data_IF_035220076720
#
_entry.id   IF_035220076720
#
_cell.length_a   1.000
_cell.length_b   1.000
_cell.length_c   1.000
_cell.angle_alpha   90.00
_cell.angle_beta   90.00
_cell.angle_gamma   90.00
#
_symmetry.space_group_name_H-M   'P 1'
#
loop_
_entity.id
_entity.type
_entity.pdbx_description
1 polymer ?
#
# COMPACT_ATOMS: atom_id res chain seq x y z
N UNK A 1 -20.82 10.76 -3.72
CA UNK A 1 -19.99 9.49 -3.35
C UNK A 1 -18.62 10.23 -2.51
N UNK A 2 -18.29 9.57 -1.47
CA UNK A 2 -17.92 9.74 -0.57
C UNK A 2 -16.33 8.75 -0.30
N UNK A 3 -15.33 9.01 -0.90
CA UNK A 3 -13.98 7.92 -0.59
C UNK A 3 -13.26 8.47 0.43
N UNK A 4 -12.34 7.10 0.86
CA UNK A 4 -11.04 7.70 1.40
C UNK A 4 -9.56 6.75 0.99
N UNK A 5 -8.55 7.84 1.08
CA UNK A 5 -6.72 6.80 1.20
C UNK A 5 -6.73 6.53 2.08
N UNK A 6 -6.41 5.54 2.32
CA UNK A 6 -6.26 4.81 3.72
C UNK A 6 -5.03 4.34 4.11
N UNK A 7 -3.75 4.85 5.16
CA UNK A 7 -2.57 4.09 5.31
C UNK A 7 -2.65 4.09 7.17
N UNK A 8 -1.85 3.56 6.64
CA UNK A 8 -0.94 3.43 8.30
C UNK A 8 0.43 3.65 8.56
N UNK A 9 0.81 4.73 9.74
CA UNK A 9 2.19 5.35 9.87
C UNK A 9 2.80 5.07 11.27
N UNK A 10 3.70 5.08 11.18
CA UNK A 10 4.71 4.56 12.38
C UNK A 10 5.63 5.82 12.31
N UNK A 11 6.15 6.50 13.85
CA UNK A 11 7.32 7.19 13.94
C UNK A 11 8.86 6.81 13.32
N UNK A 12 8.53 6.58 12.14
CA UNK A 12 9.96 6.33 11.11
C UNK A 12 10.26 7.21 10.51
N UNK A 13 11.29 8.05 10.32
CA UNK A 13 11.54 9.57 9.72
C UNK A 13 11.82 8.90 7.52
N UNK A 14 12.31 7.95 7.15
CA UNK A 14 12.03 7.55 6.04
C UNK A 14 10.85 7.04 5.90
N UNK A 15 9.62 6.41 6.62
CA UNK A 15 7.94 6.39 6.39
C UNK A 15 6.86 8.17 6.17
N UNK A 16 7.93 8.59 7.66
CA UNK A 16 6.73 9.72 7.38
C UNK A 16 7.40 11.00 6.09
N UNK A 17 8.56 10.92 6.00
CA UNK A 17 9.03 11.13 4.54
C UNK A 17 8.20 10.65 2.82
N UNK A 18 7.96 9.56 3.63
CA UNK A 18 7.25 8.91 2.07
C UNK A 18 5.65 9.32 2.00
N UNK A 19 5.26 9.44 3.36
CA UNK A 19 3.43 9.40 3.90
C UNK A 19 3.56 10.99 3.51
N UNK A 20 4.51 12.35 3.54
CA UNK A 20 4.55 13.66 2.81
C UNK A 20 4.21 13.71 1.48
N UNK A 21 4.24 12.61 0.66
CA UNK A 21 4.52 12.98 -0.47
C UNK A 21 3.07 12.33 -1.50
N UNK A 22 2.33 11.33 -0.65
CA UNK A 22 0.87 10.49 -0.76
C UNK A 22 0.51 12.17 -0.13
N UNK A 23 0.48 12.61 0.96
CA UNK A 23 -0.10 13.50 1.34
C UNK A 23 0.17 14.62 0.57
N UNK A 24 1.24 15.05 -0.03
CA UNK A 24 1.22 16.43 -0.99
C UNK A 24 0.65 16.11 -2.22
N UNK A 25 0.97 14.34 -3.14
CA UNK A 25 0.24 14.48 -4.26
C UNK A 25 -1.56 15.09 -3.92
N UNK A 26 -2.29 14.25 -2.81
CA UNK A 26 -3.42 14.38 -3.19
C UNK A 26 -4.28 15.85 -3.01
N UNK A 27 -3.40 16.90 -2.34
CA UNK A 27 -3.29 18.30 -2.05
C UNK A 27 -3.28 19.05 -3.28
N UNK A 28 -1.78 18.40 -3.64
CA UNK A 28 -1.99 18.81 -5.11
C UNK A 28 -2.89 18.92 -6.60
N UNK A 29 -3.52 17.49 -6.42
CA UNK A 29 -4.36 16.98 -7.39
C UNK A 29 -5.81 17.21 -7.02
N UNK A 30 -6.28 18.33 -6.07
CA UNK A 30 -7.59 18.61 -5.21
C UNK A 30 -8.44 18.26 -5.02
N UNK A 31 -8.46 16.58 -5.17
CA UNK A 31 -9.77 15.47 -5.24
C UNK A 31 -10.61 16.27 -4.14
N UNK A 32 -11.67 16.61 -4.37
CA UNK A 32 -12.97 16.86 -4.19
C UNK A 32 -13.76 15.95 -3.17
N UNK A 33 -13.48 15.08 -3.07
CA UNK A 33 -14.42 13.88 -2.76
C UNK A 33 -13.50 12.39 -2.24
N UNK A 34 -12.30 12.73 -1.86
CA UNK A 34 -11.39 11.89 -1.19
C UNK A 34 -10.95 12.26 0.02
N UNK A 35 -11.08 11.89 1.30
CA UNK A 35 -10.25 11.60 2.75
C UNK A 35 -9.07 11.06 2.56
N UNK A 36 -8.56 11.96 3.34
CA UNK A 36 -7.09 10.68 3.58
C UNK A 36 -7.12 10.42 4.96
N UNK A 37 -7.06 9.03 5.12
CA UNK A 37 -7.74 8.63 6.97
C UNK A 37 -5.94 7.97 7.10
N UNK A 38 -5.32 8.20 8.46
CA UNK A 38 -4.19 7.69 8.31
C UNK A 38 -4.47 6.91 10.06
N UNK A 39 -4.14 5.70 9.85
CA UNK A 39 -4.13 5.05 10.73
C UNK A 39 -2.60 5.01 11.62
N UNK A 40 -2.16 4.91 12.93
CA UNK A 40 -0.93 5.15 13.15
C UNK A 40 -0.61 5.07 14.41
N UNK A 41 0.49 4.81 15.25
CA UNK A 41 1.16 4.93 16.79
C UNK A 41 0.80 6.75 16.71
N UNK A 42 0.54 6.80 18.07
CA UNK A 42 0.24 8.08 18.74
C UNK A 42 1.00 9.14 18.16
N UNK A 43 2.66 9.08 18.39
CA UNK A 43 3.78 9.42 17.97
C UNK A 43 4.14 10.12 16.92
N UNK A 44 3.42 9.12 16.11
CA UNK A 44 3.33 9.41 14.39
C UNK A 44 2.50 10.15 13.85
N UNK A 45 1.09 10.26 14.66
CA UNK A 45 0.04 11.30 14.59
C UNK A 45 0.12 12.51 14.55
N UNK A 46 1.04 12.66 16.06
CA UNK A 46 0.92 14.51 15.97
C UNK A 46 2.17 14.88 14.77
N UNK A 47 2.58 14.19 13.96
CA UNK A 47 3.20 14.48 12.68
C UNK A 47 2.43 14.74 11.60
N UNK A 48 1.34 14.48 11.65
CA UNK A 48 0.43 14.26 10.31
C UNK A 48 -0.36 15.58 10.49
N UNK A 49 -0.79 15.69 9.32
CA UNK A 49 -1.17 17.40 8.86
C UNK A 49 -2.65 16.86 9.48
N UNK A 50 -3.15 18.10 10.51
CA UNK A 50 -4.57 18.25 10.74
C UNK A 50 -5.60 18.32 10.12
N UNK A 51 -5.98 18.53 8.75
CA UNK A 51 -6.48 18.34 7.26
C UNK A 51 -6.45 16.84 7.44
N UNK A 52 -6.15 16.18 7.91
CA UNK A 52 -6.07 14.23 7.42
C UNK A 52 -7.20 13.91 8.66
N UNK A 53 -7.55 12.64 8.74
CA UNK A 53 -7.99 11.86 9.84
C UNK A 53 -7.38 11.10 10.16
N UNK A 54 -7.21 11.56 11.56
CA UNK A 54 -6.40 10.79 12.74
C UNK A 54 -6.36 9.61 13.27
N UNK A 55 -6.22 8.65 13.27
CA UNK A 55 -6.89 7.17 14.20
C UNK A 55 -5.54 6.75 14.62
N UNK A 56 -5.49 6.46 15.93
CA UNK A 56 -4.17 6.30 16.85
C UNK A 56 -4.93 4.62 16.60
N UNK A 57 -3.78 3.99 16.36
CA UNK A 57 -3.73 2.45 16.03
C UNK A 57 -1.81 2.07 16.70
N UNK A 58 -2.26 0.86 17.25
CA UNK A 58 -1.00 0.38 18.36
C UNK A 58 -0.19 -0.68 16.79
N UNK A 59 1.07 -0.86 16.70
CA UNK A 59 1.88 -1.74 15.80
C UNK A 59 1.33 -3.47 16.52
N UNK A 60 1.30 -4.19 15.41
CA UNK A 60 1.11 -5.58 15.91
C UNK A 60 2.85 -6.17 16.58
N UNK A 61 1.90 -6.55 17.98
CA UNK A 61 2.97 -7.31 18.94
C UNK A 61 2.86 -8.70 18.93
N UNK A 62 1.87 -8.89 18.66
CA UNK A 62 1.54 -10.47 19.01
C UNK A 62 0.61 -11.29 17.66
N UNK A 63 1.34 -12.22 17.35
CA UNK A 63 2.29 -12.80 18.38
C UNK A 63 4.14 -12.67 18.06
N UNK A 64 5.05 -12.39 18.53
CA UNK A 64 6.24 -12.10 18.68
C UNK A 64 6.96 -12.15 17.26
N UNK A 65 6.47 -12.67 16.22
CA UNK A 65 6.98 -12.62 14.87
C UNK A 65 6.32 -11.52 14.31
N UNK A 66 5.16 -10.30 14.51
CA UNK A 66 4.79 -9.60 14.15
C UNK A 66 5.85 -8.28 14.65
N UNK A 67 6.39 -8.54 15.34
CA UNK A 67 7.67 -7.58 15.85
C UNK A 67 8.42 -7.00 14.92
N UNK A 68 9.04 -8.65 14.09
CA UNK A 68 9.96 -8.76 13.42
C UNK A 68 9.67 -8.68 11.83
N UNK A 69 8.64 -8.50 11.84
CA UNK A 69 7.98 -8.70 10.25
C UNK A 69 7.04 -7.12 10.23
N UNK A 70 7.12 -5.80 10.25
CA UNK A 70 6.59 -4.87 10.20
C UNK A 70 6.10 -4.44 9.36
N UNK A 71 5.92 -4.99 8.35
CA UNK A 71 4.77 -4.51 7.07
C UNK A 71 3.64 -5.14 7.34
N UNK A 72 3.54 -6.19 7.98
CA UNK A 72 1.75 -6.79 8.68
C UNK A 72 1.39 -5.80 9.36
N UNK A 73 1.68 -4.47 9.61
CA UNK A 73 1.02 -3.30 10.40
C UNK A 73 0.16 -2.72 9.29
N UNK A 74 0.51 -2.86 7.86
CA UNK A 74 -0.50 -2.60 6.64
C UNK A 74 -1.72 -3.02 6.80
N UNK A 75 -1.61 -4.28 7.63
CA UNK A 75 -2.92 -5.08 7.62
C UNK A 75 -3.54 -5.04 8.73
N UNK A 76 -2.82 -4.63 10.04
CA UNK A 76 -3.10 -5.51 11.23
C UNK A 76 -3.76 -4.51 11.96
N UNK A 77 -3.91 -2.88 11.55
CA UNK A 77 -5.01 -2.10 11.91
C UNK A 77 -6.35 -2.42 11.77
N UNK A 78 -6.45 -3.29 10.64
CA UNK A 78 -7.88 -3.81 10.10
C UNK A 78 -8.41 -4.74 11.47
N UNK A 79 -7.68 -5.36 12.20
CA UNK A 79 -7.75 -5.99 13.45
C UNK A 79 -8.63 -5.24 14.26
N UNK A 80 -8.59 -3.67 14.18
CA UNK A 80 -9.01 -2.65 16.17
C UNK A 80 -10.59 -2.30 15.26
N UNK A 81 -11.23 -2.21 16.72
CA UNK A 81 -12.45 -1.66 16.04
C UNK A 81 -12.66 0.04 15.67
N UNK A 82 -11.55 0.49 15.83
CA UNK A 82 -11.31 1.79 15.49
C UNK A 82 -11.60 1.79 13.34
N UNK A 83 -11.46 1.12 13.07
CA UNK A 83 -11.64 0.35 11.51
C UNK A 83 -13.15 0.67 10.99
N UNK A 84 -14.31 0.58 12.29
CA UNK A 84 -15.43 1.02 11.54
C UNK A 84 -15.59 2.73 11.16
N UNK A 85 -15.01 3.33 11.21
CA UNK A 85 -14.82 4.93 10.78
C UNK A 85 -14.91 4.82 9.38
N UNK A 86 -14.08 3.70 8.98
CA UNK A 86 -14.26 3.46 7.11
C UNK A 86 -15.25 3.44 6.79
N UNK A 87 -16.38 2.44 7.43
CA UNK A 87 -17.72 2.82 7.10
C UNK A 87 -18.85 3.42 6.74
N UNK A 88 -18.79 4.72 6.71
CA UNK A 88 -18.98 6.31 6.57
C UNK A 88 -18.31 6.39 5.26
N UNK A 89 -17.56 5.61 4.63
CA UNK A 89 -17.07 6.09 3.12
C UNK A 89 -17.51 4.84 2.12
N UNK A 90 -17.85 5.13 0.61
CA UNK A 90 -18.45 4.54 -0.05
C UNK A 90 -17.75 3.30 -0.92
N UNK A 91 -16.05 4.15 -0.91
CA UNK A 91 -15.11 3.19 -1.47
C UNK A 91 -14.44 3.69 -0.47
N UNK A 92 -12.88 3.11 -0.22
CA UNK A 92 -11.58 3.04 0.35
C UNK A 92 -10.35 2.23 -0.75
N UNK A 93 -9.64 3.25 -0.89
CA UNK A 93 -8.00 2.68 -1.17
C UNK A 93 -7.28 2.40 -0.59
N UNK A 94 -6.77 1.03 0.51
CA UNK A 94 -6.04 0.67 1.35
C UNK A 94 -4.89 1.09 0.27
N UNK A 95 -3.26 2.06 0.42
CA UNK A 95 -2.31 1.73 0.50
C UNK A 95 -1.03 2.18 1.13
N UNK A 96 0.26 2.03 0.64
CA UNK A 96 1.43 2.12 1.16
C UNK A 96 1.55 3.60 1.21
N UNK A 97 3.01 3.94 2.01
CA UNK A 97 3.07 5.61 2.34
C UNK A 97 3.88 6.07 1.02
N UNK A 98 4.95 5.00 0.47
CA UNK A 98 5.60 5.51 -0.44
C UNK A 98 5.53 5.30 -1.80
N UNK A 99 3.97 6.44 -2.02
CA UNK A 99 2.85 6.50 -2.98
C UNK A 99 2.82 8.11 -3.44
N UNK A 100 2.12 7.89 -4.35
CA UNK A 100 1.73 9.14 -5.05
C UNK A 100 0.02 8.97 -6.20
N UNK A 101 -0.65 10.11 -5.64
CA UNK A 101 -2.08 10.32 -6.31
C UNK A 101 -1.63 10.85 -8.10
N UNK A 102 -2.19 10.96 -8.69
CA UNK A 102 -2.53 11.71 -10.15
C UNK A 102 -3.21 12.63 -10.38
N UNK A 103 -3.10 13.42 -11.16
CA UNK A 103 -4.79 13.83 -11.50
C UNK A 103 -5.77 12.66 -12.03
N UNK A 104 -5.26 11.64 -12.47
CA UNK A 104 -6.09 10.83 -13.33
C UNK A 104 -7.15 10.47 -12.15
N UNK A 105 -6.67 10.39 -10.53
CA UNK A 105 -7.81 9.91 -9.70
C UNK A 105 -9.09 10.60 -9.60
N UNK A 106 -8.99 11.88 -9.80
CA UNK A 106 -10.32 12.51 -9.63
C UNK A 106 -11.64 11.60 -10.55
N UNK A 107 -10.83 11.25 -11.46
CA UNK A 107 -12.25 10.79 -12.27
C UNK A 107 -11.95 8.79 -12.44
N UNK A 108 -11.29 8.17 -11.78
CA UNK A 108 -11.05 6.88 -11.34
C UNK A 108 -12.06 6.45 -10.19
N UNK A 109 -12.80 5.48 -10.80
CA UNK A 109 -13.54 4.96 -9.64
C UNK A 109 -13.59 3.32 -9.79
N UNK A 110 -13.69 2.85 -9.18
CA UNK A 110 -13.70 1.03 -9.33
C UNK A 110 -14.91 0.21 -9.91
N UNK A 111 -14.83 -0.66 -10.69
CA UNK A 111 -16.12 -0.88 -11.43
C UNK A 111 -16.59 -1.87 -9.97
N UNK A 112 -15.27 -2.86 -9.86
CA UNK A 112 -15.48 -3.95 -8.64
C UNK A 112 -14.52 -3.72 -7.78
N UNK A 113 -14.06 -4.74 -6.91
CA UNK A 113 -13.37 -5.06 -5.96
C UNK A 113 -11.57 -4.91 -7.44
N UNK A 114 -10.62 -4.10 -6.75
CA UNK A 114 -9.63 -3.51 -7.60
C UNK A 114 -8.96 -3.59 -6.71
N UNK A 115 -7.33 -4.50 -7.23
CA UNK A 115 -6.13 -4.56 -6.72
C UNK A 115 -4.72 -4.16 -7.64
N UNK A 116 -3.94 -3.37 -7.16
CA UNK A 116 -2.85 -3.46 -7.83
C UNK A 116 -1.59 -4.63 -8.00
N UNK A 117 -1.07 -4.39 -8.41
CA UNK A 117 0.11 -5.78 -9.05
C UNK A 117 1.15 -5.97 -7.86
N UNK A 118 0.85 -7.75 -7.76
CA UNK A 118 2.74 -7.93 -6.90
C UNK A 118 3.65 -8.69 -7.93
N UNK A 119 4.34 -9.04 -7.37
CA UNK A 119 5.19 -10.11 -8.31
C UNK A 119 6.46 -11.05 -7.53
N UNK A 120 5.33 -11.93 -6.11
CA UNK A 120 6.24 -12.86 -5.98
C UNK A 120 6.10 -14.17 -5.90
N UNK A 121 4.71 -14.62 -6.93
CA UNK A 121 4.56 -15.50 -7.67
C UNK A 121 5.53 -16.32 -9.03
N UNK A 122 6.77 -16.47 -8.70
CA UNK A 122 7.87 -16.90 -9.78
C UNK A 122 7.96 -18.64 -10.09
N UNK A 123 6.68 -19.35 -9.18
CA UNK A 123 7.22 -20.86 -9.64
C UNK A 123 6.59 -21.74 -9.66
N UNK A 124 6.19 -23.14 -9.85
CA UNK A 124 4.92 -23.57 -9.62
C UNK A 124 4.75 -23.95 -7.90
N UNK A 125 5.68 -23.99 -7.31
CA UNK A 125 5.89 -23.86 -6.21
C UNK A 125 5.21 -23.14 -5.50
N UNK A 126 5.30 -22.02 -4.91
CA UNK A 126 4.93 -20.98 -4.61
C UNK A 126 3.21 -21.23 -5.17
N UNK A 127 2.78 -21.10 -6.17
CA UNK A 127 1.18 -21.75 -6.74
C UNK A 127 0.35 -22.87 -5.76
N UNK A 128 1.37 -24.31 -5.58
CA UNK A 128 0.83 -24.83 -4.90
C UNK A 128 0.63 -24.67 -3.49
N UNK A 129 1.97 -24.25 -2.82
CA UNK A 129 1.95 -23.53 -1.65
C UNK A 129 0.72 -22.74 -1.39
N UNK A 130 0.41 -21.80 -1.83
CA UNK A 130 -0.39 -20.81 -2.21
C UNK A 130 -2.03 -21.46 -1.67
N UNK A 131 -2.37 -22.15 -2.78
CA UNK A 131 -3.33 -23.27 -3.00
C UNK A 131 -3.45 -24.14 -1.78
N UNK A 132 -2.12 -24.54 -0.98
CA UNK A 132 -2.88 -25.29 -0.11
C UNK A 132 -2.96 -24.81 1.38
N UNK A 133 -2.19 -23.80 1.30
CA UNK A 133 -2.74 -22.80 2.54
C UNK A 133 -3.85 -22.18 2.28
N UNK A 134 -4.51 -22.28 1.31
CA UNK A 134 -5.75 -21.60 1.02
C UNK A 134 -6.95 -22.40 1.62
N UNK A 135 -6.35 -23.67 1.08
CA UNK A 135 -7.85 -25.22 1.48
C UNK A 135 -7.67 -25.19 2.52
N UNK A 136 -6.67 -25.26 3.63
CA UNK A 136 -6.23 -25.29 5.07
C UNK A 136 -7.35 -24.23 5.92
N UNK A 137 -7.19 -23.40 5.19
CA UNK A 137 -8.02 -21.94 5.95
C UNK A 137 -9.32 -22.63 5.30
N UNK A 138 -10.26 -23.30 4.76
CA UNK A 138 -10.91 -23.20 4.37
C UNK A 138 -11.98 -22.10 3.52
N UNK A 139 -10.45 -21.90 2.58
CA UNK A 139 -11.34 -21.10 1.75
C UNK A 139 -10.97 -21.59 0.07
N UNK A 140 -11.44 -21.00 -0.48
CA UNK A 140 -11.24 -21.24 -2.59
C UNK A 140 -10.06 -20.48 -2.87
N UNK A 141 -9.40 -21.30 -3.20
CA UNK A 141 -8.45 -20.26 -4.15
C UNK A 141 -8.83 -20.11 -5.68
N UNK A 142 -8.85 -19.15 -6.57
CA UNK A 142 -9.72 -18.62 -7.93
C UNK A 142 -8.54 -19.12 -8.84
N UNK A 143 -7.33 -19.64 -8.56
CA UNK A 143 -6.03 -20.07 -9.62
C UNK A 143 -5.64 -18.24 -10.06
N UNK A 144 -5.87 -16.87 -9.12
CA UNK A 144 -5.49 -15.48 -9.68
C UNK A 144 -4.31 -15.63 -8.68
N UNK A 145 -2.88 -14.87 -9.31
CA UNK A 145 -2.33 -14.68 -8.71
C UNK A 145 -1.67 -13.38 -9.07
N UNK A 146 -0.57 -13.00 -8.23
CA UNK A 146 0.58 -11.80 -7.71
C UNK A 146 -0.47 -10.74 -7.88
N UNK A 147 -1.77 -10.98 -6.73
CA UNK A 147 -2.31 -9.91 -5.86
C UNK A 147 -1.67 -8.78 -5.39
N UNK A 148 -1.68 -7.69 -5.62
CA UNK A 148 -1.08 -6.33 -5.16
C UNK A 148 -1.27 -6.11 -3.80
N UNK A 149 -0.51 -5.29 -2.68
CA UNK A 149 -1.07 -4.95 -1.47
C UNK A 149 -1.55 -3.65 -1.56
N UNK A 150 -1.90 -2.83 -2.48
CA UNK A 150 -3.24 -2.07 -2.85
C UNK A 150 -4.19 -2.78 -3.12
N UNK A 151 -5.38 -2.52 -2.43
CA UNK A 151 -6.42 -2.42 -2.10
C UNK A 151 -7.66 -1.38 -2.43
N UNK A 152 -8.35 -1.53 -3.64
CA UNK A 152 -10.00 -0.33 -3.78
C UNK A 152 -11.06 -1.06 -3.89
N UNK A 153 -11.78 -0.92 -3.24
CA UNK A 153 -13.22 -1.49 -2.71
C UNK A 153 -14.21 -0.95 -2.32
N UNK A 154 -15.21 -1.56 -1.79
CA UNK A 154 -16.26 -1.73 -0.74
C UNK A 154 -15.80 -1.43 0.67
N UNK A 155 -15.73 -0.58 1.74
CA UNK A 155 -15.09 -0.76 3.22
C UNK A 155 -15.54 -2.58 3.68
N UNK A 156 -16.26 -2.94 3.58
CA UNK A 156 -16.62 -3.92 4.15
C UNK A 156 -15.53 -4.99 3.81
N UNK A 157 -15.81 -5.14 2.21
CA UNK A 157 -14.66 -5.92 1.53
C UNK A 157 -12.86 -5.96 1.92
N UNK A 158 -12.73 -4.32 1.76
CA UNK A 158 -10.92 -4.20 2.19
C UNK A 158 -11.22 -4.92 3.65
N UNK A 159 -12.18 -4.20 4.36
CA UNK A 159 -11.39 -4.79 6.08
C UNK A 159 -11.81 -6.08 5.93
N UNK A 160 -12.54 -6.78 5.67
CA UNK A 160 -12.70 -8.43 6.11
C UNK A 160 -11.05 -9.18 5.59
N UNK A 161 -11.14 -8.42 4.01
CA UNK A 161 -9.58 -9.32 3.15
C UNK A 161 -8.65 -8.85 3.99
N UNK A 162 -8.32 -7.64 4.63
CA UNK A 162 -7.18 -7.27 5.07
C UNK A 162 -7.22 -7.96 6.85
N UNK A 163 -8.30 -8.50 7.66
CA UNK A 163 -8.65 -9.22 8.84
C UNK A 163 -8.51 -10.60 8.42
N UNK A 164 -8.40 -11.14 7.18
CA UNK A 164 -7.91 -12.87 7.19
C UNK A 164 -7.22 -12.37 7.00
N UNK A 165 -6.13 -11.65 5.69
CA UNK A 165 -4.79 -11.45 5.25
C UNK A 165 -4.19 -11.20 6.88
N UNK A 166 -4.36 -10.97 7.56
CA UNK A 166 -3.49 -11.11 9.36
C UNK A 166 -3.51 -12.12 9.67
N UNK A 167 -4.74 -12.99 9.70
CA UNK A 167 -4.26 -14.23 10.23
C UNK A 167 -3.70 -15.50 9.49
N UNK A 168 -4.25 -15.42 8.29
CA UNK A 168 -3.20 -16.13 7.73
C UNK A 168 -1.92 -15.50 7.95
N UNK A 169 -1.50 -14.33 7.87
CA UNK A 169 0.08 -13.99 7.86
C UNK A 169 0.70 -14.43 9.34
N UNK A 170 0.28 -14.57 10.50
CA UNK A 170 0.13 -15.27 11.62
C UNK A 170 0.40 -16.31 11.26
N UNK A 171 -0.27 -17.57 10.73
CA UNK A 171 0.04 -18.89 10.48
C UNK A 171 1.68 -18.77 9.29
N UNK A 172 1.45 -18.36 8.71
CA UNK A 172 2.69 -17.85 7.43
C UNK A 172 4.08 -18.04 8.11
N UNK A 173 4.09 -16.96 8.97
CA UNK A 173 5.13 -16.63 10.19
C UNK A 173 5.50 -17.42 11.14
N UNK A 174 4.50 -18.12 11.80
CA UNK A 174 4.71 -18.86 12.96
C UNK A 174 4.87 -20.33 12.94
N UNK A 175 4.20 -20.88 11.76
CA UNK A 175 3.92 -21.88 11.32
C UNK A 175 4.48 -22.59 10.01
N UNK A 176 4.67 -21.94 8.85
CA UNK A 176 4.84 -22.37 8.14
C UNK A 176 6.72 -21.62 7.72
N UNK A 177 7.10 -20.88 7.65
CA UNK A 177 8.29 -20.15 7.95
C UNK A 177 8.89 -19.74 9.11
N UNK A 178 8.30 -21.10 10.38
CA UNK A 178 8.72 -20.63 11.57
C UNK A 178 10.34 -21.06 11.80
N UNK A 179 10.61 -22.03 10.84
CA UNK A 179 11.64 -22.91 11.34
C UNK A 179 13.03 -22.60 10.14
N UNK A 180 12.24 -22.25 8.97
CA UNK A 180 13.14 -22.03 7.48
C UNK A 180 12.27 -20.71 6.86
N UNK A 181 12.74 -19.46 6.90
CA UNK A 181 11.94 -18.27 6.14
C UNK A 181 12.17 -18.80 4.68
N UNK A 182 12.75 -19.61 4.11
CA UNK A 182 12.87 -19.81 2.52
C UNK A 182 13.92 -18.74 1.78
N UNK A 183 13.47 -19.12 0.60
CA UNK A 183 15.02 -17.96 -0.77
C UNK A 183 13.89 -17.28 -1.31
N UNK A 184 14.40 -16.10 -1.65
CA UNK A 184 14.12 -15.67 -2.54
C UNK A 184 14.80 -15.33 -3.96
N UNK A 185 14.64 -15.50 -5.22
CA UNK A 185 13.14 -16.00 -5.17
C UNK A 185 12.43 -17.38 -5.49
N UNK A 186 11.61 -17.28 -4.66
CA UNK A 186 11.04 -18.77 -4.30
C UNK A 186 9.95 -18.97 -3.13
N UNK A 187 9.55 -19.91 -2.40
CA UNK A 187 8.62 -19.63 -0.90
C UNK A 187 9.36 -18.98 -0.43
N UNK A 188 9.03 -18.16 0.30
CA UNK A 188 9.88 -17.03 1.20
C UNK A 188 9.03 -16.14 2.13
N UNK A 189 9.24 -16.52 3.62
CA UNK A 189 9.07 -15.62 4.47
C UNK A 189 8.97 -13.65 4.38
N UNK A 190 9.55 -13.67 3.66
CA UNK A 190 9.86 -12.06 3.71
C UNK A 190 8.30 -11.58 2.91
N UNK A 191 8.20 -11.98 2.23
CA UNK A 191 6.71 -11.84 1.37
C UNK A 191 5.66 -12.32 2.16
N UNK A 192 5.32 -12.70 3.33
CA UNK A 192 4.46 -12.79 3.48
C UNK A 192 3.01 -12.55 4.34
N UNK A 193 3.56 -11.17 4.05
CA UNK A 193 2.13 -10.18 4.03
C UNK A 193 1.54 -10.10 2.30
N UNK A 194 2.41 -10.32 1.29
CA UNK A 194 1.94 -10.53 0.29
C UNK A 194 1.53 -11.90 -0.37
N UNK A 195 1.54 -12.66 0.22
CA UNK A 195 0.63 -13.97 0.36
C UNK A 195 -0.59 -14.09 0.78
N UNK A 196 -0.47 -13.96 2.07
CA UNK A 196 -1.95 -13.54 3.00
C UNK A 196 -3.11 -12.89 2.43
N UNK A 197 -2.78 -11.81 1.45
CA UNK A 197 -3.54 -10.70 0.54
C UNK A 197 -3.77 -12.19 -0.20
N UNK A 198 -3.51 -11.84 -1.14
CA UNK A 198 -3.88 -13.11 -1.75
C UNK A 198 -4.42 -14.46 -1.74
N UNK A 199 -4.10 -14.91 -0.81
CA UNK A 199 -5.41 -15.81 0.24
C UNK A 199 -6.67 -15.34 0.37
N UNK A 200 -6.52 -14.09 0.82
CA UNK A 200 -7.80 -13.87 1.66
C UNK A 200 -8.43 -13.08 0.26
N UNK A 201 -8.47 -12.50 -0.34
CA UNK A 201 -8.60 -11.90 -1.83
C UNK A 201 -9.15 -13.18 -2.61
N UNK A 202 -8.83 -14.08 -2.98
CA UNK A 202 -8.94 -15.04 -3.62
C UNK A 202 -10.13 -15.97 -2.78
N UNK A 203 -10.24 -15.86 -1.37
CA UNK A 203 -11.71 -16.45 -0.40
C UNK A 203 -12.12 -15.93 -0.48
N UNK A 204 -12.64 -14.60 -0.25
CA UNK A 204 -13.28 -13.31 -0.33
C UNK A 204 -15.02 -12.95 -1.36
N UNK A 205 -13.23 -12.71 -2.09
CA UNK A 205 -13.78 -11.72 -3.54
C UNK A 205 -13.73 -12.49 -4.94
N UNK A 206 -15.40 -12.74 -4.82
CA UNK A 206 -15.93 -13.37 -6.09
C UNK A 206 -15.56 -13.16 -7.60
N UNK A 207 -15.53 -11.76 -7.88
CA UNK A 207 -14.84 -11.15 -8.36
C UNK A 207 -13.79 -9.68 -8.56
N UNK A 208 -13.12 -10.01 -8.96
CA UNK A 208 -11.89 -8.49 -8.80
C UNK A 208 -11.13 -8.34 -9.87
N UNK A 209 -10.37 -7.10 -10.21
CA UNK A 209 -9.46 -6.60 -11.21
C UNK A 209 -7.61 -6.28 -10.32
N UNK A 210 -7.63 -6.90 -10.91
CA UNK A 210 -5.40 -6.64 -11.09
C UNK A 210 -5.20 -5.43 -11.84
N UNK A 211 -5.33 -4.31 -11.64
CA UNK A 211 -5.27 -3.13 -12.40
C UNK A 211 -3.76 -2.87 -12.55
N UNK A 212 -3.14 -3.50 -13.05
CA UNK A 212 -1.68 -2.95 -13.81
C UNK A 212 -1.26 -1.81 -14.37
N UNK A 213 -2.29 -1.23 -15.04
CA UNK A 213 -2.48 0.09 -15.53
C UNK A 213 -2.24 1.49 -14.79
N UNK A 214 -3.62 1.29 -13.82
CA UNK A 214 -3.71 2.40 -13.06
C UNK A 214 -3.26 2.39 -11.69
N UNK A 215 -2.90 1.45 -10.61
CA UNK A 215 -2.60 1.07 -9.77
C UNK A 215 -1.41 0.52 -9.28
N UNK A 216 -0.26 0.77 -8.59
CA UNK A 216 1.09 0.98 -8.31
C UNK A 216 1.86 0.68 -9.83
N UNK A 217 1.93 1.67 -10.54
CA UNK A 217 2.37 1.97 -11.27
C UNK A 217 3.76 2.40 -10.84
N UNK A 218 4.89 2.36 -11.98
CA UNK A 218 5.85 2.32 -11.50
C UNK A 218 6.62 3.90 -11.22
N UNK A 219 7.05 4.70 -10.25
CA UNK A 219 7.61 5.64 -10.35
C UNK A 219 8.68 6.49 -11.27
N UNK A 220 9.27 5.14 -11.87
CA UNK A 220 10.12 5.54 -12.45
C UNK A 220 9.77 5.68 -14.32
N UNK A 221 8.83 5.26 -13.89
CA UNK A 221 7.80 5.49 -15.65
C UNK A 221 8.25 7.27 -16.38
N UNK A 222 8.26 7.13 -17.61
CA UNK A 222 8.59 8.00 -18.46
C UNK A 222 7.18 8.32 -19.29
N UNK A 223 6.28 7.72 -18.60
CA UNK A 223 4.31 7.52 -19.20
C UNK A 223 3.77 8.64 -18.72
N UNK A 224 2.86 9.22 -19.69
CA UNK A 224 2.00 10.29 -19.04
C UNK A 224 1.13 10.01 -17.49
N UNK A 225 1.03 11.15 -16.66
CA UNK A 225 0.25 11.41 -15.68
C UNK A 225 -1.23 11.36 -15.79
N UNK A 226 -1.68 11.54 -16.90
CA UNK A 226 -3.07 11.36 -17.25
C UNK A 226 -3.49 10.18 -17.22
N UNK A 227 -2.72 9.15 -17.19
CA UNK A 227 -3.36 7.47 -17.14
C UNK A 227 -3.04 6.92 -16.24
N UNK A 228 -2.35 7.07 -15.13
CA UNK A 228 -2.21 6.49 -14.03
C UNK A 228 -2.74 6.99 -12.61
N UNK A 229 -3.65 6.15 -11.84
CA UNK A 229 -4.11 7.05 -10.85
C UNK A 229 -2.94 7.23 -9.66
N UNK A 230 -2.18 5.72 -9.56
CA UNK A 230 -1.83 5.62 -7.70
C UNK A 230 -0.26 5.22 -8.71
N UNK A 231 0.77 5.62 -8.04
CA UNK A 231 2.49 5.34 -8.49
C UNK A 231 2.67 4.93 -7.24
N UNK A 232 3.25 3.87 -7.60
CA UNK A 232 4.23 3.27 -6.29
C UNK A 232 6.09 3.32 -6.50
N UNK A 233 6.69 3.80 -5.01
CA UNK A 233 7.83 3.74 -5.21
C UNK A 233 8.76 2.24 -5.10
N UNK A 234 8.79 1.24 -5.98
CA UNK A 234 9.60 0.23 -6.04
C UNK A 234 10.96 0.51 -5.49
N UNK A 235 12.08 -0.09 -5.43
CA UNK A 235 13.43 -0.23 -4.88
C UNK A 235 14.23 0.00 -6.27
N UNK A 236 14.85 0.70 -6.83
CA UNK A 236 15.36 1.20 -8.04
C UNK A 236 16.34 2.26 -7.66
N UNK A 237 17.46 2.38 -8.26
CA UNK A 237 18.15 3.22 -8.70
C UNK A 237 18.19 4.70 -9.64
N UNK A 238 16.72 4.47 -10.71
CA UNK A 238 16.53 5.32 -11.78
C UNK A 238 15.66 6.30 -10.78
N UNK A 239 15.63 7.27 -11.74
CA UNK A 239 14.31 8.04 -11.10
C UNK A 239 13.16 7.93 -11.45
N UNK A 240 12.02 8.40 -10.71
CA UNK A 240 12.44 8.57 -9.09
C UNK A 240 12.74 7.48 -8.58
N UNK A 241 13.81 7.66 -7.42
CA UNK A 241 13.55 6.53 -6.57
C UNK A 241 13.59 7.24 -4.79
N UNK A 242 13.12 6.50 -4.37
CA UNK A 242 12.97 7.03 -2.74
C UNK A 242 14.38 7.19 -1.65
N UNK A 243 15.07 6.19 -1.86
CA UNK A 243 16.26 6.07 -1.74
C UNK A 243 17.20 7.13 -1.93
N UNK A 244 17.43 7.72 -3.30
CA UNK A 244 17.96 8.68 -4.02
C UNK A 244 17.63 10.10 -2.83
N UNK A 245 15.72 9.96 -2.53
CA UNK A 245 15.67 11.27 -1.89
C UNK A 245 16.37 11.29 -0.77
N UNK A 246 15.35 10.43 0.08
CA UNK A 246 16.31 10.26 1.63
C UNK A 246 17.63 10.81 1.69
N UNK A 247 18.34 10.52 0.53
CA UNK A 247 19.99 10.41 0.74
C UNK A 247 20.48 12.00 -0.06
N UNK A 248 19.16 12.84 -0.02
CA UNK A 248 19.50 14.16 -0.59
C UNK A 248 19.92 14.24 -1.63
N UNK A 249 20.18 13.05 -2.98
CA UNK A 249 20.27 13.30 -4.20
C UNK A 249 19.98 14.29 -5.35
N UNK A 250 18.68 14.83 -5.07
CA UNK A 250 17.99 15.44 -5.55
C UNK A 250 17.59 16.80 -5.00
N UNK A 251 18.88 16.97 -4.24
CA UNK A 251 18.31 19.09 -3.37
C UNK A 251 18.08 19.64 -4.07
N UNK A 252 20.09 19.36 -5.13
CA UNK A 252 20.09 20.88 -6.65
C UNK A 252 19.27 20.60 -8.19
N UNK A 253 18.28 19.68 -7.89
CA UNK A 253 17.16 19.29 -8.98
C UNK A 253 16.94 21.02 -9.01
N UNK A 254 16.18 21.71 -9.86
CA UNK A 254 15.64 23.01 -9.60
C UNK A 254 14.25 22.06 -10.38
N UNK A 255 13.34 22.56 -9.32
CA UNK A 255 11.65 21.97 -9.46
C UNK A 255 11.28 22.74 -10.81
N UNK A 256 11.65 23.72 -11.78
CA UNK A 256 10.89 24.31 -12.88
C UNK A 256 11.50 23.73 -14.17
N UNK A 257 12.27 22.88 -13.83
CA UNK A 257 13.37 22.32 -14.83
C UNK A 257 11.98 20.81 -15.34
N UNK A 258 11.28 20.30 -14.51
CA UNK A 258 10.81 18.61 -14.62
C UNK A 258 9.24 19.15 -15.36
N UNK A 259 9.05 18.16 -16.00
CA UNK A 259 7.85 18.23 -17.03
C UNK A 259 6.40 17.56 -15.93
N UNK A 260 5.93 18.01 -15.30
CA UNK A 260 4.98 17.33 -14.61
C UNK A 260 3.78 16.11 -15.53
N UNK A 261 4.25 16.62 -16.85
CA UNK A 261 3.12 15.31 -17.25
C UNK A 261 3.73 14.16 -17.80
N UNK A 262 4.98 13.84 -16.85
CA UNK A 262 5.99 12.77 -16.91
C UNK A 262 5.98 11.90 -15.30
N UNK A 263 5.50 10.92 -15.02
CA UNK A 263 5.32 10.70 -14.35
C UNK A 263 7.02 10.27 -13.18
N UNK A 264 7.91 10.35 -13.49
CA UNK A 264 8.57 10.43 -12.71
C UNK A 264 9.07 11.77 -12.27
N UNK A 265 8.99 12.60 -13.14
CA UNK A 265 9.40 14.31 -12.79
C UNK A 265 8.23 14.51 -11.96
N UNK A 266 7.17 14.38 -12.51
CA UNK A 266 5.91 14.71 -11.43
C UNK A 266 6.09 14.03 -9.76
N UNK A 267 6.57 12.98 -9.82
CA UNK A 267 7.35 12.10 -8.40
C UNK A 267 8.07 12.83 -8.03
N UNK A 268 9.17 13.56 -8.80
CA UNK A 268 10.06 14.14 -7.92
C UNK A 268 9.85 15.40 -7.20
N UNK A 269 9.23 16.30 -8.34
CA UNK A 269 8.65 17.88 -7.91
C UNK A 269 7.89 17.48 -7.06
N UNK A 270 6.48 16.52 -6.76
CA UNK A 270 5.85 16.38 -5.58
C UNK A 270 7.33 15.97 -4.58
N UNK A 271 7.62 15.43 -4.17
CA UNK A 271 9.09 15.32 -3.26
C UNK A 271 9.34 16.05 -2.97
N UNK A 272 9.71 16.78 -3.69
CA UNK A 272 10.64 18.19 -3.61
C UNK A 272 9.95 18.95 -2.70
N UNK A 273 8.31 19.50 -3.33
CA UNK A 273 7.45 19.91 -2.69
C UNK A 273 7.42 19.65 -1.21
N UNK A 274 6.81 18.70 -1.05
CA UNK A 274 6.92 18.36 0.69
C UNK A 274 7.86 17.55 1.09
N UNK A 275 9.30 17.93 0.99
CA UNK A 275 10.51 17.81 1.31
C UNK A 275 10.63 19.50 1.96
N UNK A 276 10.04 20.71 1.62
CA UNK A 276 9.67 21.87 2.01
C UNK A 276 9.04 22.67 2.64
N UNK A 277 7.75 21.36 2.61
CA UNK A 277 6.19 22.16 3.57
C UNK A 277 6.50 21.28 4.59
N UNK A 278 6.79 20.17 4.63
CA UNK A 278 7.13 19.21 5.54
C UNK A 278 8.22 19.25 6.81
N UNK A 279 8.65 19.36 7.19
CA UNK A 279 10.23 19.59 8.23
C UNK A 279 10.62 18.43 8.76
N UNK A 280 10.96 17.41 7.46
CA UNK A 280 10.81 16.02 8.41
C UNK A 280 12.66 15.50 8.34
#
# INVERSE_FOLDING_TARGET
MKRAVVVFLENKRPLLLQFSWLYTSLKYIKSKDTDLVVFGTDDALEKVPDDCIKIPCPIATEPPEFVKYFRINSNYYYTKPEVSILNQYDYIFKTDADTFLTPAWNSFYPEQYTTGKGGYVNSMEVRQHLKRITELHGLKHQGIHNIGATHYGKPEDVIKVSQTAVEIAKYLLTVEFKDDPGKWPGWYGGVANMYSNEIAVNGHIESFTIDRLNIDFPSTSPETTDRHVHIHCYHTNHIFSKFAMEKGKYNDINPNDLDLNIVRDYCLFIALKAQKEFNI
#
